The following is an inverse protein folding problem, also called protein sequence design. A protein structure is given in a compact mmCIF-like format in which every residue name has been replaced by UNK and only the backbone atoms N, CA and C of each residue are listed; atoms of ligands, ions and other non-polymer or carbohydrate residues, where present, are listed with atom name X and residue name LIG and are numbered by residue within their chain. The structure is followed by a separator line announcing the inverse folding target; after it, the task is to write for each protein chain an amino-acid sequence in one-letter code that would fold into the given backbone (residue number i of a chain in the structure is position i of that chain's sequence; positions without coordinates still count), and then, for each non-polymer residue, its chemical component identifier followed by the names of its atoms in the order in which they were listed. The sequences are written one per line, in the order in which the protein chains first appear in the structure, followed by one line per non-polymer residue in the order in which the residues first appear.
data_IF_699053942893
#
_entry.id   IF_699053942893
#
_cell.length_a   1.000
_cell.length_b   1.000
_cell.length_c   1.000
_cell.angle_alpha   90.00
_cell.angle_beta   90.00
_cell.angle_gamma   90.00
#
_symmetry.space_group_name_H-M   'P 1'
#
loop_
_entity.id
_entity.type
_entity.pdbx_description
1 polymer ?
#
# COMPACT_ATOMS: atom_id res chain seq x y z
N UNK A 1 19.09 12.09 -5.19
CA UNK A 1 18.90 10.95 -3.73
C UNK A 1 19.90 10.66 -3.12
N UNK A 2 20.69 11.60 -2.29
CA UNK A 2 21.60 10.78 -0.79
C UNK A 2 20.73 10.66 0.21
N UNK A 3 21.29 9.79 1.10
CA UNK A 3 20.93 10.08 2.39
C UNK A 3 20.59 9.21 3.37
N UNK A 4 20.47 7.56 2.84
CA UNK A 4 20.30 6.38 3.41
C UNK A 4 21.70 5.47 3.22
N UNK A 5 22.67 4.60 4.03
CA UNK A 5 23.64 3.69 4.29
C UNK A 5 23.26 2.86 3.97
N UNK A 6 22.34 2.66 4.02
CA UNK A 6 21.21 1.22 4.27
C UNK A 6 20.68 0.66 2.62
N UNK A 7 20.42 -0.77 2.76
CA UNK A 7 19.73 -0.82 1.19
C UNK A 7 18.20 -0.75 1.07
N UNK A 8 18.40 0.38 0.10
CA UNK A 8 16.68 0.25 -0.59
C UNK A 8 16.35 -0.91 -1.19
N UNK A 9 15.05 -1.45 -0.68
CA UNK A 9 14.98 -2.70 -0.78
C UNK A 9 13.31 -2.05 -1.74
N UNK A 10 12.54 -1.02 -1.31
CA UNK A 10 11.38 -0.73 -1.88
C UNK A 10 10.84 0.68 -2.23
N UNK A 11 10.18 1.08 -3.29
CA UNK A 11 10.44 2.06 -3.83
C UNK A 11 8.77 2.01 -4.24
N UNK A 12 8.04 3.92 -4.43
CA UNK A 12 6.71 4.27 -4.42
C UNK A 12 7.06 5.63 -5.31
N UNK A 13 5.89 6.19 -6.10
CA UNK A 13 6.08 7.12 -6.55
C UNK A 13 4.82 7.62 -6.84
N UNK A 14 4.28 9.14 -6.26
CA UNK A 14 2.67 9.35 -6.29
C UNK A 14 2.53 9.68 -7.16
N UNK A 15 0.72 9.59 -7.34
CA UNK A 15 0.53 9.77 -8.80
C UNK A 15 0.89 11.14 -9.81
N UNK A 16 0.61 12.24 -8.96
CA UNK A 16 1.14 13.85 -9.46
C UNK A 16 2.75 13.92 -9.22
N UNK A 17 3.78 12.64 -8.89
CA UNK A 17 4.72 12.95 -9.47
C UNK A 17 5.48 13.39 -8.16
N UNK A 18 4.71 14.11 -7.03
CA UNK A 18 5.46 15.09 -5.85
C UNK A 18 6.65 14.34 -4.96
N UNK A 19 6.00 13.18 -4.82
CA UNK A 19 6.66 12.17 -3.59
C UNK A 19 7.14 10.68 -4.22
N UNK A 20 8.68 10.95 -4.19
CA UNK A 20 9.13 9.68 -3.62
C UNK A 20 8.86 8.84 -2.24
N UNK A 21 8.93 7.60 -2.28
CA UNK A 21 8.92 6.80 -0.92
C UNK A 21 9.73 5.48 -1.03
N UNK A 22 10.83 5.76 0.12
CA UNK A 22 11.91 4.34 -0.19
C UNK A 22 11.50 3.62 1.16
N UNK A 23 11.29 2.24 0.88
CA UNK A 23 11.99 1.18 2.43
C UNK A 23 13.53 1.12 2.16
N UNK A 24 13.91 0.79 3.16
CA UNK A 24 15.66 0.26 3.54
C UNK A 24 15.71 -1.15 4.44
N UNK A 25 16.78 -1.93 4.63
CA UNK A 25 17.16 -2.93 5.42
C UNK A 25 17.69 -1.83 6.92
N UNK A 26 17.72 -0.81 6.94
CA UNK A 26 18.13 -0.12 8.11
C UNK A 26 16.61 0.22 8.91
N UNK A 27 15.64 -0.19 8.38
CA UNK A 27 14.12 -0.54 9.58
C UNK A 27 13.64 0.96 8.82
N UNK A 28 13.84 1.99 7.80
CA UNK A 28 13.47 3.04 7.80
C UNK A 28 12.56 3.10 6.49
N UNK A 29 11.59 3.85 6.61
CA UNK A 29 10.87 4.76 5.13
C UNK A 29 11.16 6.18 5.16
N UNK A 30 11.46 6.55 3.84
CA UNK A 30 11.62 8.00 3.59
C UNK A 30 11.08 8.40 2.56
N UNK A 31 10.37 9.43 2.96
CA UNK A 31 9.75 10.17 2.00
C UNK A 31 10.80 11.60 1.20
N UNK A 32 11.00 11.38 0.37
CA UNK A 32 11.57 12.48 -1.00
C UNK A 32 10.30 13.39 -1.18
N UNK A 33 11.01 14.80 -1.85
CA UNK A 33 10.44 15.66 -2.90
C UNK A 33 11.24 15.17 -4.17
N UNK A 34 10.23 14.65 -4.66
CA UNK A 34 10.84 14.35 -6.44
C UNK A 34 11.48 15.41 -7.10
N UNK A 35 11.14 16.67 -6.84
CA UNK A 35 11.88 18.12 -7.66
C UNK A 35 12.99 18.42 -7.33
N UNK A 36 12.73 18.33 -5.93
CA UNK A 36 14.38 18.78 -5.28
C UNK A 36 15.37 17.73 -5.37
N UNK A 37 14.80 16.86 -4.95
CA UNK A 37 15.61 15.56 -4.47
C UNK A 37 15.90 15.26 -2.71
N UNK A 38 15.80 16.27 -2.09
CA UNK A 38 15.80 17.04 -0.81
C UNK A 38 15.00 15.77 -0.13
N UNK A 39 15.38 14.63 1.10
CA UNK A 39 14.75 14.28 2.14
C UNK A 39 13.74 15.15 3.00
N UNK A 40 12.70 14.92 3.15
CA UNK A 40 11.66 15.55 3.88
C UNK A 40 11.02 15.19 4.93
N UNK A 41 10.78 13.35 4.83
CA UNK A 41 10.58 12.57 6.10
C UNK A 41 11.12 11.34 6.09
N UNK A 42 11.45 11.07 7.46
CA UNK A 42 12.13 9.53 7.70
C UNK A 42 11.13 8.69 9.07
N UNK A 43 10.96 7.65 8.71
CA UNK A 43 10.09 6.93 9.68
C UNK A 43 10.96 6.23 10.17
N UNK A 44 10.89 5.56 11.64
CA UNK A 44 11.83 4.64 12.46
C UNK A 44 10.94 4.16 13.51
N UNK A 45 9.70 4.27 13.12
CA UNK A 45 8.65 2.95 14.38
C UNK A 45 9.03 2.00 13.71
N UNK A 46 8.99 1.05 12.52
CA UNK A 46 9.08 0.03 11.94
C UNK A 46 10.49 -0.59 12.87
N UNK A 47 10.23 -1.74 13.12
CA UNK A 47 11.25 -2.71 13.71
C UNK A 47 11.51 -4.09 13.40
N UNK A 48 11.79 -3.55 11.58
CA UNK A 48 12.87 -4.26 10.71
C UNK A 48 12.85 -4.31 9.59
N UNK A 49 13.86 -4.21 8.62
CA UNK A 49 13.80 -3.84 7.19
C UNK A 49 12.37 -4.06 6.77
N UNK A 50 12.24 -2.45 6.01
CA UNK A 50 11.04 -1.98 5.07
C UNK A 50 11.47 -2.84 3.18
N UNK A 51 10.56 -3.71 3.16
CA UNK A 51 10.75 -4.41 2.08
C UNK A 51 9.52 -3.65 1.14
N UNK A 52 8.24 -3.23 1.90
CA UNK A 52 7.30 -2.57 1.10
C UNK A 52 6.58 -1.42 1.40
N UNK A 53 6.83 -0.28 0.52
CA UNK A 53 6.00 0.71 1.17
C UNK A 53 5.32 1.19 -0.20
N UNK A 54 3.87 2.54 -0.05
CA UNK A 54 3.26 2.73 -0.90
C UNK A 54 2.55 4.06 -0.36
N UNK A 55 2.12 4.91 -1.59
CA UNK A 55 2.00 6.20 -1.08
C UNK A 55 0.85 6.41 -1.69
N UNK A 56 -0.39 7.02 -1.17
CA UNK A 56 -2.05 6.99 -1.71
C UNK A 56 -2.04 7.80 -3.00
N UNK A 57 -2.82 7.82 -3.55
CA UNK A 57 -3.05 8.24 -5.05
C UNK A 57 -3.33 9.98 -4.73
N UNK A 58 -4.04 10.29 -3.64
CA UNK A 58 -3.98 11.87 -3.43
C UNK A 58 -2.45 12.43 -2.70
N UNK A 59 -1.65 11.76 -2.07
CA UNK A 59 -0.39 11.73 -2.25
C UNK A 59 -0.46 12.33 -0.62
N UNK A 60 -1.00 11.67 -0.17
CA UNK A 60 -1.71 12.10 1.88
C UNK A 60 -1.12 11.14 2.67
N UNK A 61 -1.23 9.75 2.37
CA UNK A 61 -1.15 9.01 3.41
C UNK A 61 0.75 8.15 2.56
N UNK A 62 1.21 7.91 3.58
CA UNK A 62 2.39 6.57 3.02
C UNK A 62 2.41 5.39 4.12
N UNK A 63 2.22 4.08 3.36
CA UNK A 63 2.26 3.13 4.03
C UNK A 63 4.15 2.07 3.97
N UNK A 64 4.22 1.69 5.23
CA UNK A 64 5.23 1.00 4.83
C UNK A 64 4.98 -0.39 5.29
N UNK A 65 5.63 -1.25 5.84
CA UNK A 65 5.67 -2.38 5.73
C UNK A 65 6.67 -3.31 6.43
N UNK A 66 7.18 -3.56 7.14
CA UNK A 66 8.30 -4.57 7.83
C UNK A 66 8.28 -6.27 8.03
N UNK A 67 9.53 -6.88 7.83
CA UNK A 67 9.93 -7.91 7.79
C UNK A 67 10.35 -8.42 8.99
N UNK A 68 9.43 -8.39 9.88
CA UNK A 68 9.66 -9.04 11.69
C UNK A 68 7.91 -10.35 11.64
N UNK A 69 8.74 -11.12 12.27
CA UNK A 69 7.60 -11.83 13.12
C UNK A 69 6.34 -10.93 13.72
N UNK A 70 6.80 -10.33 14.81
CA UNK A 70 5.93 -9.20 15.07
C UNK A 70 4.88 -7.99 13.99
N UNK A 71 5.60 -8.31 13.05
CA UNK A 71 5.93 -7.27 11.87
C UNK A 71 4.64 -6.43 11.69
N UNK A 72 4.41 -5.71 11.38
CA UNK A 72 2.87 -4.30 11.12
C UNK A 72 3.43 -3.87 9.78
N UNK A 73 1.90 -3.49 9.46
CA UNK A 73 1.76 -2.26 8.43
C UNK A 73 1.55 -1.25 9.14
N UNK A 74 2.35 0.04 8.71
CA UNK A 74 2.02 1.13 9.29
C UNK A 74 1.53 2.33 8.45
N UNK A 75 0.76 3.46 9.27
CA UNK A 75 0.26 4.59 7.98
C UNK A 75 0.29 5.81 8.71
N UNK A 76 1.10 6.52 8.06
CA UNK A 76 1.92 7.79 8.13
C UNK A 76 1.14 9.11 7.24
N UNK A 77 1.12 10.17 7.99
CA UNK A 77 0.87 11.86 6.80
C UNK A 77 2.19 11.48 6.17
N UNK A 78 2.20 12.02 5.00
CA UNK A 78 3.52 12.12 4.19
C UNK A 78 4.37 12.98 4.53
N UNK A 79 3.48 14.33 4.58
CA UNK A 79 4.63 15.51 5.05
C UNK A 79 4.77 15.52 7.04
N UNK A 80 3.49 15.27 7.34
CA UNK A 80 3.41 15.37 8.83
C UNK A 80 4.24 14.64 9.43
N UNK A 81 4.50 13.09 9.06
CA UNK A 81 5.02 12.33 9.56
C UNK A 81 4.66 10.85 10.87
N UNK A 82 3.01 11.61 11.32
CA UNK A 82 2.25 11.31 12.16
C UNK A 82 1.53 10.08 11.43
N UNK A 83 1.71 8.77 12.67
CA UNK A 83 0.74 7.52 12.49
C UNK A 83 -0.52 8.47 12.23
N UNK A 84 -1.19 7.88 11.17
CA UNK A 84 -2.77 7.99 11.20
C UNK A 84 -3.63 6.97 11.65
N UNK A 85 -3.28 5.49 12.22
CA UNK A 85 -3.34 4.44 13.01
C UNK A 85 -2.71 3.86 13.63
N UNK A 86 -3.21 2.90 14.77
CA UNK A 86 -2.70 1.93 15.35
C UNK A 86 -1.72 0.74 14.31
N UNK A 87 -0.74 -0.01 14.66
CA UNK A 87 -0.17 -0.38 13.82
C UNK A 87 -1.13 -2.22 13.40
N UNK A 88 -0.91 -1.60 12.04
CA UNK A 88 -2.14 -3.16 11.48
C UNK A 88 -1.28 -4.39 11.19
N UNK A 89 -1.28 -5.42 12.25
CA UNK A 89 -1.06 -6.16 12.32
C UNK A 89 -0.87 -7.30 10.94
N UNK A 90 0.24 -7.22 10.89
CA UNK A 90 0.36 -8.72 9.28
C UNK A 90 2.16 -8.66 9.49
N UNK A 91 2.52 -10.00 9.66
CA UNK A 91 3.80 -10.55 9.57
C UNK A 91 4.39 -10.77 8.60
N UNK A 92 6.13 -10.55 8.41
CA UNK A 92 6.79 -10.77 7.51
C UNK A 92 5.89 -9.78 6.09
N UNK A 93 6.01 -8.37 6.15
CA UNK A 93 5.48 -7.98 5.31
C UNK A 93 6.53 -7.68 4.42
N UNK A 94 5.85 -7.93 2.82
CA UNK A 94 6.57 -8.03 1.28
C UNK A 94 5.64 -7.18 0.61
N UNK A 95 4.63 -6.86 0.45
CA UNK A 95 3.73 -6.02 -0.42
C UNK A 95 3.00 -5.25 0.65
N UNK A 96 2.45 -3.71 -0.02
CA UNK A 96 1.63 -2.92 0.58
C UNK A 96 1.19 -2.37 -0.68
N UNK A 97 -0.16 -2.38 -0.90
CA UNK A 97 -0.55 -1.11 -2.04
C UNK A 97 -1.91 -0.55 -1.23
N UNK A 98 -2.48 0.91 -1.61
CA UNK A 98 -3.44 1.34 -1.43
C UNK A 98 -4.55 1.05 -2.08
N UNK A 99 -5.51 1.53 -2.48
CA UNK A 99 -6.43 0.97 -3.35
C UNK A 99 -6.95 2.54 -3.64
N UNK A 100 -7.57 2.79 -4.76
CA UNK A 100 -7.42 3.77 -6.26
C UNK A 100 -8.07 5.16 -5.24
N UNK A 101 -8.78 4.97 -4.51
CA UNK A 101 -9.61 5.96 -3.44
C UNK A 101 -9.10 6.19 -2.23
N UNK A 102 -7.90 5.53 -2.12
CA UNK A 102 -7.13 5.46 -0.61
C UNK A 102 -8.11 5.34 0.53
N UNK A 103 -9.09 4.01 0.73
CA UNK A 103 -10.21 3.92 1.70
C UNK A 103 -9.65 2.72 1.99
N UNK A 104 -8.58 2.09 1.22
CA UNK A 104 -8.47 0.62 1.71
C UNK A 104 -7.00 0.37 1.50
N UNK A 105 -6.46 -0.12 2.03
CA UNK A 105 -5.13 -1.00 2.14
C UNK A 105 -4.47 -2.32 2.10
N UNK A 106 -4.27 -2.82 0.84
CA UNK A 106 -4.05 -3.81 1.28
C UNK A 106 -2.60 -4.78 1.31
N UNK A 107 -2.33 -5.57 2.19
CA UNK A 107 -0.61 -6.29 2.24
C UNK A 107 -1.12 -7.60 2.70
N UNK A 108 0.42 -7.79 2.03
CA UNK A 108 1.06 -9.24 1.83
C UNK A 108 2.11 -9.81 2.46
N UNK A 109 1.98 -10.71 3.14
CA UNK A 109 2.94 -11.38 3.62
C UNK A 109 3.50 -12.69 3.31
N UNK A 110 4.82 -13.15 3.48
CA UNK A 110 5.71 -14.12 3.15
C UNK A 110 4.92 -15.57 3.70
N UNK A 111 4.21 -15.25 4.80
CA UNK A 111 3.58 -16.24 5.67
C UNK A 111 2.07 -16.59 5.94
N UNK A 112 1.74 -15.53 5.90
CA UNK A 112 0.21 -15.08 6.25
C UNK A 112 -0.69 -14.82 5.20
N UNK A 113 -0.40 -14.56 4.12
CA UNK A 113 -1.66 -14.61 2.62
C UNK A 113 -1.80 -13.14 3.08
N UNK A 114 -2.81 -12.85 2.53
CA UNK A 114 -3.56 -11.26 2.56
C UNK A 114 -4.24 -10.60 3.28
N UNK A 115 -4.00 -9.35 3.70
CA UNK A 115 -5.20 -8.89 4.09
C UNK A 115 -5.63 -7.38 3.82
N UNK A 116 -6.84 -7.17 3.79
CA UNK A 116 -7.33 -6.01 3.61
C UNK A 116 -7.74 -5.01 4.99
N UNK A 117 -7.63 -3.93 4.92
CA UNK A 117 -7.61 -2.88 5.73
C UNK A 117 -8.22 -1.83 5.15
N UNK A 118 -9.17 -0.87 6.45
CA UNK A 118 -9.56 -0.08 6.53
C UNK A 118 -8.56 0.64 6.92
N UNK A 119 -8.69 2.04 5.93
CA UNK A 119 -7.22 3.05 5.95
C UNK A 119 -8.11 4.25 7.08
N UNK A 120 -9.38 4.09 7.56
CA UNK A 120 -9.86 5.31 8.02
C UNK A 120 -9.77 4.79 9.83
N UNK A 121 -9.86 3.65 9.86
CA UNK A 121 -10.21 2.54 11.41
C UNK A 121 -9.02 1.92 11.76
N UNK A 122 -8.43 1.24 10.59
CA UNK A 122 -7.22 -0.06 10.64
C UNK A 122 -8.24 -1.08 11.20
N UNK A 123 -9.40 -0.95 10.96
CA UNK A 123 -10.03 -2.22 11.18
C UNK A 123 -10.17 -3.28 9.65
N UNK A 124 -9.67 -4.73 9.94
CA UNK A 124 -9.82 -5.69 9.13
C UNK A 124 -10.68 -6.10 8.10
N UNK A 125 -10.95 -5.63 6.75
CA UNK A 125 -12.11 -6.07 6.06
C UNK A 125 -11.96 -7.61 5.47
N UNK A 126 -13.23 -8.12 5.44
CA UNK A 126 -12.92 -9.47 4.91
C UNK A 126 -12.08 -10.46 5.66
N UNK A 127 -12.14 -12.16 4.44
CA UNK A 127 -11.09 -12.99 4.92
C UNK A 127 -10.08 -12.79 4.79
N UNK A 128 -8.97 -14.10 5.59
CA UNK A 128 -7.71 -14.00 4.78
C UNK A 128 -7.62 -15.14 3.49
N UNK A 129 -7.15 -14.43 2.62
CA UNK A 129 -6.64 -15.19 1.72
C UNK A 129 -5.23 -15.87 1.55
N UNK A 130 -5.10 -16.88 1.43
CA UNK A 130 -4.02 -17.70 1.84
C UNK A 130 -3.67 -18.36 0.83
N UNK A 131 -1.89 -18.16 0.79
CA UNK A 131 -1.31 -18.99 -0.68
C UNK A 131 -0.24 -20.02 0.37
N UNK A 132 -0.41 -21.24 -0.44
CA UNK A 132 1.08 -22.05 0.10
C UNK A 132 1.83 -21.96 -0.17
N UNK A 133 2.67 -20.71 -1.04
CA UNK A 133 3.49 -20.43 -1.13
C UNK A 133 3.77 -19.23 -0.67
N UNK A 134 5.75 -18.49 -0.82
CA UNK A 134 5.86 -17.47 -0.73
C UNK A 134 5.67 -16.18 -0.88
N UNK A 135 4.59 -15.54 -0.93
CA UNK A 135 4.86 -14.17 -1.83
C UNK A 135 5.72 -13.14 -1.57
N UNK A 136 6.38 -12.70 -2.94
CA UNK A 136 6.86 -11.90 -2.98
C UNK A 136 6.46 -10.50 -3.27
N UNK A 137 5.85 -10.14 -4.14
CA UNK A 137 4.69 -8.83 -4.53
C UNK A 137 3.62 -9.19 -4.53
N UNK A 138 3.26 -7.63 -4.88
CA UNK A 138 1.26 -7.28 -4.98
C UNK A 138 1.32 -6.51 -6.09
N UNK A 139 0.21 -6.46 -6.66
CA UNK A 139 -0.66 -5.04 -7.78
C UNK A 139 -1.73 -5.14 -7.27
N UNK A 140 -2.25 -3.90 -7.22
CA UNK A 140 -4.01 -3.75 -7.21
C UNK A 140 -4.23 -3.09 -8.40
N UNK A 141 -5.50 -3.94 -9.09
CA UNK A 141 -5.61 -3.08 -10.50
C UNK A 141 -6.22 -1.69 -10.02
N UNK A 142 -6.33 -0.75 -11.09
CA UNK A 142 -7.29 0.66 -11.17
C UNK A 142 -8.70 0.60 -10.61
N UNK A 143 -9.45 -0.32 -10.76
CA UNK A 143 -10.60 -0.63 -10.28
C UNK A 143 -10.84 -0.79 -9.07
N UNK A 144 -10.11 -1.39 -8.24
CA UNK A 144 -9.83 -1.73 -6.86
C UNK A 144 -10.31 -3.79 -7.11
N UNK A 145 -10.52 -4.06 -7.75
CA UNK A 145 -11.28 -5.62 -8.65
C UNK A 145 -11.07 -6.49 -8.57
N UNK A 146 -9.20 -6.43 -8.78
CA UNK A 146 -8.35 -7.98 -8.84
C UNK A 146 -7.06 -7.31 -8.27
N UNK A 147 -6.96 -8.58 -7.80
CA UNK A 147 -5.16 -8.23 -6.07
C UNK A 147 -4.62 -9.51 -7.48
N UNK A 148 -3.42 -8.87 -8.02
CA UNK A 148 -2.54 -10.00 -8.24
C UNK A 148 -0.91 -10.60 -7.35
N UNK A 149 -1.49 -11.77 -7.65
CA UNK A 149 -0.11 -12.16 -6.28
C UNK A 149 1.26 -13.15 -7.31
N UNK A 150 2.65 -12.36 -6.69
CA UNK A 150 3.66 -13.77 -7.51
C UNK A 150 4.34 -14.31 -5.81
N UNK A 151 4.32 -15.14 -6.36
CA UNK A 151 4.68 -16.66 -5.89
C UNK A 151 5.43 -18.13 -6.44
N UNK A 152 6.55 -18.25 -5.65
CA UNK A 152 7.32 -18.69 -6.28
C UNK A 152 7.77 -18.53 -7.79
N UNK A 153 7.38 -19.33 -8.91
CA UNK A 153 7.47 -18.90 -10.45
C UNK A 153 6.31 -18.66 -10.89
N UNK A 154 4.96 -18.50 -10.15
CA UNK A 154 3.70 -18.67 -10.32
C UNK A 154 3.10 -16.92 -9.94
N UNK A 155 1.86 -16.60 -10.87
CA UNK A 155 1.07 -15.56 -10.47
C UNK A 155 0.04 -16.10 -10.20
N UNK A 156 -1.00 -15.75 -9.31
CA UNK A 156 -2.20 -16.17 -9.15
C UNK A 156 -3.06 -14.76 -9.42
N UNK A 157 -3.97 -14.32 -9.52
CA UNK A 157 -5.17 -13.59 -9.56
C UNK A 157 -6.12 -13.83 -9.26
N UNK A 158 -6.51 -13.00 -7.55
CA UNK A 158 -8.09 -12.64 -6.68
C UNK A 158 -9.21 -11.80 -7.47
N UNK A 159 -10.67 -12.23 -7.26
CA UNK A 159 -10.82 -11.44 -7.95
C UNK A 159 -11.86 -10.98 -6.87
N UNK A 160 -11.73 -9.80 -6.37
CA UNK A 160 -12.00 -9.14 -4.90
C UNK A 160 -13.10 -8.59 -4.57
N UNK A 161 -13.76 -9.08 -5.66
CA UNK A 161 -15.83 -8.88 -5.51
C UNK A 161 -16.68 -10.02 -4.50
N UNK A 162 -15.45 -11.06 -4.66
CA UNK A 162 -15.78 -12.47 -4.41
C UNK A 162 -15.43 -12.23 -2.54
N UNK A 163 -14.61 -11.53 -2.53
CA UNK A 163 -14.11 -11.37 -0.70
C UNK A 163 -14.44 -10.17 0.10
N UNK A 164 -14.79 -8.67 -0.85
CA UNK A 164 -15.27 -7.89 -0.70
C UNK A 164 -16.84 -8.08 -0.53
N UNK A 165 -17.14 -6.60 0.72
CA UNK A 165 -18.59 -6.52 0.01
C UNK A 165 -18.44 -5.50 -1.46
N UNK A 166 -19.80 -5.36 -2.10
CA UNK A 166 -20.11 -4.58 -3.17
C UNK A 166 -19.85 -3.50 -2.66
N UNK A 167 -20.33 -2.78 -1.93
CA UNK A 167 -20.22 -1.23 -1.29
C UNK A 167 -18.71 -0.87 -1.35
N UNK A 168 -17.75 -1.66 -1.50
CA UNK A 168 -16.36 -1.37 -1.83
C UNK A 168 -16.62 -1.48 -3.50
N UNK A 169 -16.95 -1.88 -4.31
CA UNK A 169 -16.62 -1.71 -5.49
C UNK A 169 -17.64 -0.34 -7.01
N UNK A 170 -18.48 -0.21 -5.87
CA UNK A 170 -19.60 0.67 -6.33
C UNK A 170 -18.70 2.35 -6.33
N UNK A 171 -18.15 2.56 -7.27
CA UNK A 171 -17.75 3.78 -7.79
C UNK A 171 -18.64 3.81 -8.63
N UNK A 172 -20.01 4.67 -8.22
CA UNK A 172 -20.72 5.76 -8.86
C UNK A 172 -20.40 6.39 -9.93
N UNK A 173 -20.24 6.04 -11.09
CA UNK A 173 -19.97 6.89 -12.10
C UNK A 173 -20.93 7.48 -12.62
N UNK A 174 -21.58 8.67 -11.59
CA UNK A 174 -22.16 9.73 -12.60
C UNK A 174 -21.57 10.24 -13.75
N UNK A 175 -22.21 9.18 -14.40
CA UNK A 175 -22.36 9.85 -15.76
C UNK A 175 -23.05 10.88 -15.83
N UNK A 176 -23.10 12.16 -16.04
CA UNK A 176 -23.78 13.60 -16.25
C UNK A 176 -24.76 12.77 -17.54
N UNK A 177 -25.78 12.79 -17.55
CA UNK A 177 -26.56 12.70 -18.33
C UNK A 177 -26.36 13.83 -19.72
N UNK A 178 -25.70 13.47 -20.94
CA UNK A 178 -25.68 14.25 -21.55
C UNK A 178 -27.32 14.92 -22.20
N UNK A 179 -27.02 15.64 -22.16
CA UNK A 179 -28.41 16.81 -22.27
C UNK A 179 -28.25 16.88 -23.91
N UNK A 180 -29.04 16.65 -24.85
CA UNK A 180 -29.39 16.50 -26.28
C UNK A 180 -29.53 17.48 -26.33
N UNK A 181 -28.40 18.61 -26.98
CA UNK A 181 -28.67 20.07 -27.66
C UNK A 181 -28.96 19.38 -29.04
N UNK A 182 -30.30 19.65 -29.47
CA UNK A 182 -31.03 19.76 -30.78
C UNK A 182 -30.21 21.27 -31.57
N UNK A 183 -29.61 21.29 -32.81
CA UNK A 183 -29.45 22.25 -33.20
C UNK A 183 -30.64 22.24 -34.05
#
# INVERSE_FOLDING_TARGET
MRGSTDIVLSIAVSQDGRWIVSGDDGDKATVWNADTHEKVREFRELNGSVFAVDISNDGTKVVAGDNNAAGTARIFGTTSGIPLLPPLPHSHVRGVKFSPDGHRLATASQNCGFRIYSTHNGSRIGGIITHAGEIRCIALSPSGGYLACGFGRDVSVHNLRGVLPSKYFDHDVSVPSLHHVRL
#
